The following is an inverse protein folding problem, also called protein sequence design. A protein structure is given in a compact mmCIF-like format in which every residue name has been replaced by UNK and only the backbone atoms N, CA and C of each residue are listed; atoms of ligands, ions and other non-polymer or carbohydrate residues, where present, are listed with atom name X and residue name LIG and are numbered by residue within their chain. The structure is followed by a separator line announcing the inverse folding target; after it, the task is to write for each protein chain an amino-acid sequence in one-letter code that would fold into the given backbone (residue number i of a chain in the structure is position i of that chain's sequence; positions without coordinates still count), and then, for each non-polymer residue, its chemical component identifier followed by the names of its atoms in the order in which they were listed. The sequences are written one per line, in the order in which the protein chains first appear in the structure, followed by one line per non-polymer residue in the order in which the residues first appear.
data_IF_680598652451
#
_entry.id   IF_680598652451
#
_cell.length_a   1.000
_cell.length_b   1.000
_cell.length_c   1.000
_cell.angle_alpha   90.00
_cell.angle_beta   90.00
_cell.angle_gamma   90.00
#
_symmetry.space_group_name_H-M   'P 1'
#
loop_
_entity.id
_entity.type
_entity.pdbx_description
1 polymer ?
#
# COMPACT_ATOMS: atom_id res chain seq x y z
N UNK A 1 18.97 34.97 20.50
CA UNK A 1 18.61 34.22 20.33
C UNK A 1 18.93 33.51 19.61
N UNK A 2 19.17 31.94 19.85
CA UNK A 2 20.08 31.23 17.92
C UNK A 2 18.28 30.96 17.74
N UNK A 3 18.57 31.26 16.00
CA UNK A 3 17.35 31.02 15.04
C UNK A 3 17.13 29.35 14.89
N UNK A 4 16.28 28.86 15.40
CA UNK A 4 16.42 27.60 15.56
C UNK A 4 15.79 26.99 14.55
N UNK A 5 16.31 26.47 13.00
CA UNK A 5 15.84 26.46 12.55
C UNK A 5 15.30 25.02 12.02
N UNK A 6 13.45 24.47 11.64
CA UNK A 6 13.19 23.68 11.44
C UNK A 6 13.92 22.56 10.45
N UNK A 7 13.77 21.11 11.79
CA UNK A 7 14.36 19.83 10.36
C UNK A 7 13.67 19.98 9.23
N UNK A 8 13.91 19.21 8.37
CA UNK A 8 13.04 18.51 7.44
C UNK A 8 12.27 17.48 7.63
N UNK A 9 11.44 17.22 7.17
CA UNK A 9 10.26 16.44 7.05
C UNK A 9 10.16 15.40 5.88
N UNK A 10 10.46 14.14 6.33
CA UNK A 10 10.45 13.29 4.63
C UNK A 10 9.71 12.25 4.98
N UNK A 11 8.78 12.42 4.01
CA UNK A 11 7.19 11.68 3.51
C UNK A 11 7.79 10.77 2.89
N UNK A 12 8.18 9.36 3.31
CA UNK A 12 8.42 8.66 2.61
C UNK A 12 8.00 7.10 2.54
N UNK A 13 8.03 6.52 1.43
CA UNK A 13 6.99 5.10 0.84
C UNK A 13 7.94 4.24 1.57
N UNK A 14 7.36 3.22 2.12
CA UNK A 14 8.24 1.96 2.95
C UNK A 14 8.21 0.86 2.02
N UNK A 15 7.28 0.88 0.42
CA UNK A 15 7.21 0.11 -0.04
C UNK A 15 5.86 -1.01 0.03
N UNK A 16 5.75 -2.29 -0.12
CA UNK A 16 4.53 -3.91 0.10
C UNK A 16 4.79 -3.69 1.26
N UNK A 17 6.40 -4.03 2.03
CA UNK A 17 6.83 -4.48 3.73
C UNK A 17 8.43 -5.47 3.39
N UNK A 18 8.68 -5.82 2.13
CA UNK A 18 10.41 -6.66 2.06
C UNK A 18 10.89 -5.05 1.87
N UNK A 19 11.70 -5.42 2.91
CA UNK A 19 12.87 -4.35 2.98
C UNK A 19 13.79 -4.53 1.97
N UNK A 20 13.74 -5.32 0.76
CA UNK A 20 14.80 -5.09 -0.36
C UNK A 20 13.50 -4.24 -1.18
N UNK A 21 12.29 -4.34 -0.92
CA UNK A 21 11.71 -3.47 -2.26
C UNK A 21 11.59 -1.69 -1.52
N UNK A 22 12.92 -1.24 -0.39
CA UNK A 22 12.86 0.04 -0.06
C UNK A 22 13.54 0.54 -1.50
N UNK A 23 13.27 1.47 -1.67
CA UNK A 23 14.45 2.66 -2.41
C UNK A 23 15.49 3.17 -1.67
N UNK A 24 16.47 3.19 -2.50
CA UNK A 24 18.10 3.22 -2.04
C UNK A 24 18.00 4.56 -1.29
N UNK A 25 16.91 5.55 -1.49
CA UNK A 25 16.90 6.90 -1.06
C UNK A 25 15.95 6.85 0.19
N UNK A 26 15.02 5.74 0.01
CA UNK A 26 14.07 5.60 1.47
C UNK A 26 14.92 4.94 2.64
N UNK A 27 15.85 4.06 2.38
CA UNK A 27 17.11 3.22 3.23
C UNK A 27 17.83 4.39 3.57
N UNK A 28 18.11 4.75 2.84
CA UNK A 28 19.51 6.19 3.44
C UNK A 28 19.10 7.14 4.63
N UNK A 29 17.41 7.71 4.38
CA UNK A 29 16.86 8.86 4.97
C UNK A 29 16.09 7.58 6.24
N UNK A 30 16.03 6.46 6.63
CA UNK A 30 15.39 5.72 7.61
C UNK A 30 16.54 5.35 8.90
N UNK A 31 17.99 5.42 7.48
CA UNK A 31 19.32 5.16 8.74
C UNK A 31 19.69 6.41 9.32
N UNK A 32 19.35 7.88 8.67
CA UNK A 32 19.33 8.74 9.31
C UNK A 32 19.24 9.95 9.49
N UNK A 33 18.05 9.31 9.90
CA UNK A 33 16.79 10.07 10.50
C UNK A 33 17.07 10.47 12.27
N UNK A 34 16.64 11.71 12.40
CA UNK A 34 16.57 11.92 14.64
C UNK A 34 15.01 11.45 14.87
N UNK A 35 14.47 11.73 13.55
CA UNK A 35 12.94 10.58 14.49
C UNK A 35 12.07 9.84 13.50
N UNK A 36 11.62 8.49 13.91
CA UNK A 36 10.59 7.41 12.63
C UNK A 36 9.40 7.81 12.69
N UNK A 37 8.75 8.25 12.11
CA UNK A 37 6.66 8.37 12.26
C UNK A 37 6.34 7.80 11.59
N UNK A 38 5.82 6.59 11.47
CA UNK A 38 5.68 4.94 10.73
C UNK A 38 4.12 4.64 11.27
N UNK A 39 3.43 4.17 10.23
CA UNK A 39 1.87 3.14 10.23
C UNK A 39 2.55 2.33 10.66
N UNK A 40 0.96 1.37 10.81
CA UNK A 40 1.19 0.11 11.62
C UNK A 40 0.70 -1.08 10.22
N UNK A 41 1.19 -0.34 9.19
CA UNK A 41 1.13 -1.48 8.19
C UNK A 41 2.82 -1.50 7.63
N UNK A 42 3.55 -0.42 7.95
CA UNK A 42 4.96 -0.81 8.37
C UNK A 42 5.80 -1.97 8.81
N UNK A 43 6.46 -2.62 7.74
CA UNK A 43 6.94 -3.52 8.38
C UNK A 43 8.05 -3.61 9.52
N UNK A 44 8.29 -4.70 10.73
CA UNK A 44 9.12 -4.44 11.44
C UNK A 44 10.67 -4.48 11.43
N UNK A 45 10.42 -5.34 9.82
CA UNK A 45 12.25 -5.74 9.63
C UNK A 45 12.20 -3.94 9.20
N UNK A 46 11.55 -3.43 8.36
CA UNK A 46 11.86 -2.00 7.87
C UNK A 46 12.18 -1.14 8.80
N UNK A 47 11.14 -1.07 10.18
CA UNK A 47 11.55 -0.36 11.54
C UNK A 47 12.96 -0.59 11.72
N UNK A 48 13.63 -2.07 11.65
CA UNK A 48 15.28 -1.96 12.91
C UNK A 48 15.58 -1.69 11.90
N UNK A 49 15.34 -0.98 10.46
CA UNK A 49 16.85 -0.36 9.74
C UNK A 49 17.43 0.80 10.02
N UNK A 50 16.54 1.41 11.25
CA UNK A 50 16.99 2.68 12.09
C UNK A 50 18.06 2.88 12.78
N UNK A 51 18.52 3.89 12.87
CA UNK A 51 19.69 3.45 14.19
C UNK A 51 19.29 3.59 15.09
N UNK A 52 20.00 3.30 15.87
CA UNK A 52 19.40 2.40 17.78
C UNK A 52 19.48 4.90 18.52
N UNK A 53 19.81 5.59 17.94
CA UNK A 53 19.67 6.52 18.16
C UNK A 53 18.55 7.40 18.09
N UNK A 54 17.84 7.26 16.94
CA UNK A 54 16.20 7.05 15.99
C UNK A 54 15.29 7.23 17.41
N UNK A 55 14.38 8.34 17.44
CA UNK A 55 13.22 8.36 18.64
C UNK A 55 11.92 7.41 17.08
N UNK A 56 11.00 6.42 17.76
CA UNK A 56 10.70 6.29 16.84
C UNK A 56 8.77 6.15 17.46
N UNK A 57 7.93 6.55 16.67
CA UNK A 57 6.92 6.95 16.78
C UNK A 57 5.93 6.18 15.96
N UNK A 58 5.34 4.86 16.78
CA UNK A 58 4.03 4.34 16.06
C UNK A 58 2.45 5.26 16.14
N UNK A 59 2.34 5.68 14.66
CA UNK A 59 0.62 6.25 15.29
C UNK A 59 -0.20 5.29 13.90
N UNK A 60 -0.02 4.47 13.91
CA UNK A 60 -0.51 3.59 13.21
C UNK A 60 -1.91 3.17 13.99
N UNK A 61 -2.89 2.60 13.32
CA UNK A 61 -4.28 1.89 14.03
C UNK A 61 -4.19 0.53 13.81
N UNK A 62 -3.86 -0.24 15.48
CA UNK A 62 -4.01 -1.69 15.32
C UNK A 62 -5.67 -1.80 16.49
N UNK A 63 -6.09 -2.85 15.71
CA UNK A 63 -6.82 -3.53 16.04
C UNK A 63 -7.21 -3.55 17.63
N UNK A 64 -8.39 -2.84 18.17
CA UNK A 64 -7.95 -2.86 19.66
C UNK A 64 -7.82 -1.69 20.52
N UNK A 65 -6.69 -0.64 19.70
CA UNK A 65 -6.40 0.33 20.16
C UNK A 65 -6.69 1.65 19.61
N UNK A 66 -7.10 2.71 20.27
CA UNK A 66 -7.74 3.99 19.81
C UNK A 66 -6.47 4.40 18.87
N UNK A 67 -7.33 5.12 17.58
CA UNK A 67 -6.11 5.11 16.77
C UNK A 67 -5.62 6.81 17.10
N UNK A 68 -4.10 6.77 17.31
CA UNK A 68 -4.04 8.53 17.02
C UNK A 68 -4.72 9.10 15.75
N UNK A 69 -5.86 10.26 16.08
CA UNK A 69 -6.20 11.05 15.03
C UNK A 69 -4.65 11.51 14.30
N UNK A 70 -5.69 12.01 13.26
CA UNK A 70 -4.11 12.31 11.90
C UNK A 70 -4.01 13.71 12.03
N UNK A 71 -4.89 14.65 12.64
CA UNK A 71 -4.26 15.93 13.22
C UNK A 71 -3.62 15.90 14.77
N UNK A 72 -3.63 14.99 15.22
CA UNK A 72 -2.57 14.17 16.40
C UNK A 72 -0.83 14.31 15.50
N UNK A 73 -1.11 13.21 14.94
CA UNK A 73 0.04 12.90 14.12
C UNK A 73 0.99 13.64 13.06
N UNK A 74 -0.01 14.82 12.27
CA UNK A 74 0.46 15.88 12.10
C UNK A 74 0.99 17.19 12.75
N UNK A 75 0.45 17.44 14.26
CA UNK A 75 1.09 18.11 15.35
C UNK A 75 1.92 17.33 15.41
N UNK A 76 2.39 15.86 15.94
CA UNK A 76 3.57 15.50 16.28
C UNK A 76 4.61 15.89 15.72
N UNK A 77 4.25 15.51 13.92
CA UNK A 77 5.38 15.24 13.08
C UNK A 77 5.99 17.22 13.18
N UNK A 78 4.96 17.99 12.96
CA UNK A 78 5.34 19.52 13.32
C UNK A 78 6.53 19.94 14.46
N UNK A 79 5.76 19.26 15.79
CA UNK A 79 6.62 19.86 16.54
C UNK A 79 8.11 19.14 17.15
N UNK A 80 8.50 17.86 16.02
CA UNK A 80 9.33 17.59 15.96
C UNK A 80 10.40 18.38 15.44
N UNK A 81 9.94 18.87 14.25
CA UNK A 81 10.65 19.25 13.19
C UNK A 81 10.80 20.43 13.90
N UNK A 82 10.15 21.27 14.30
CA UNK A 82 10.88 22.63 15.01
C UNK A 82 11.15 22.54 16.09
N UNK A 83 11.33 21.29 16.71
CA UNK A 83 13.04 20.61 17.74
C UNK A 83 13.87 21.10 16.98
N UNK A 84 14.02 21.35 15.45
CA UNK A 84 15.25 20.76 14.28
C UNK A 84 15.98 19.55 14.15
N UNK A 85 14.88 18.45 14.00
CA UNK A 85 14.88 16.95 13.82
C UNK A 85 14.61 16.79 12.39
N UNK A 86 15.10 16.50 11.71
CA UNK A 86 15.07 15.33 10.46
C UNK A 86 14.39 14.13 10.90
N UNK A 87 13.12 14.49 10.65
CA UNK A 87 12.06 13.52 10.81
C UNK A 87 11.33 12.70 9.18
N UNK A 88 11.61 11.26 9.79
CA UNK A 88 10.95 10.50 8.18
C UNK A 88 9.53 10.07 8.97
N UNK A 89 8.71 10.74 7.95
CA UNK A 89 7.40 10.08 8.42
C UNK A 89 6.83 8.83 6.76
N UNK A 90 7.29 7.56 7.59
CA UNK A 90 7.24 6.22 7.30
C UNK A 90 5.96 5.64 6.35
N UNK A 91 5.66 5.68 5.63
CA UNK A 91 4.22 5.55 5.15
C UNK A 91 4.40 3.89 4.53
N UNK A 92 3.04 2.93 4.54
CA UNK A 92 2.93 1.96 3.76
C UNK A 92 2.99 1.89 2.40
N UNK A 93 3.31 1.29 1.33
CA UNK A 93 3.76 1.53 0.07
C UNK A 93 3.96 3.42 -0.78
N UNK A 94 3.65 3.78 -1.43
CA UNK A 94 3.58 4.59 -1.51
C UNK A 94 2.83 5.98 -0.96
N UNK A 95 3.72 6.92 -0.79
CA UNK A 95 3.32 8.32 0.46
C UNK A 95 1.72 8.95 -0.02
N UNK A 96 1.95 8.84 -1.59
CA UNK A 96 0.38 9.80 -2.58
C UNK A 96 -0.27 8.60 -3.21
N UNK A 97 -0.16 7.38 -2.93
CA UNK A 97 -1.62 6.39 -3.46
C UNK A 97 -2.06 5.76 -1.79
N UNK A 98 -3.41 6.75 -2.28
CA UNK A 98 -4.64 6.46 -1.26
C UNK A 98 -3.77 6.52 0.48
N UNK A 99 -2.72 7.04 0.76
CA UNK A 99 -2.02 7.10 2.01
C UNK A 99 -2.29 8.60 2.58
N UNK A 100 -3.42 9.64 2.11
CA UNK A 100 -3.10 10.84 2.60
C UNK A 100 -2.05 11.77 2.90
N UNK A 101 -0.83 11.37 1.94
CA UNK A 101 -0.25 12.07 1.98
C UNK A 101 0.02 13.13 1.50
N UNK A 102 -0.99 13.88 0.66
CA UNK A 102 -1.35 15.01 0.06
C UNK A 102 -2.00 16.25 1.02
N UNK A 103 -2.77 15.44 2.48
CA UNK A 103 -2.86 16.34 3.47
C UNK A 103 -2.37 16.18 4.27
N UNK A 104 -1.47 15.62 4.64
CA UNK A 104 0.46 15.71 5.61
C UNK A 104 0.99 16.86 4.89
N UNK A 105 1.28 16.62 3.67
CA UNK A 105 2.33 18.04 3.33
C UNK A 105 1.56 19.24 3.43
N UNK A 106 -0.08 19.18 2.62
CA UNK A 106 -0.64 20.90 3.12
C UNK A 106 -0.31 21.28 4.28
N UNK A 107 -0.50 20.09 5.17
CA UNK A 107 -0.32 20.71 6.51
C UNK A 107 0.76 20.96 7.17
N UNK A 108 2.02 20.41 6.67
CA UNK A 108 3.22 20.81 7.04
C UNK A 108 3.59 22.04 6.47
N UNK A 109 3.02 22.22 5.29
CA UNK A 109 3.58 23.60 4.78
C UNK A 109 3.10 24.71 5.31
N UNK A 110 1.37 24.89 5.57
CA UNK A 110 0.83 25.62 6.41
C UNK A 110 1.69 25.94 7.56
N UNK A 111 2.46 25.33 8.58
CA UNK A 111 3.18 25.08 9.80
C UNK A 111 4.52 25.88 9.81
N UNK A 112 4.77 25.87 8.26
CA UNK A 112 6.24 26.61 7.53
C UNK A 112 7.55 25.11 7.71
N UNK A 113 7.21 24.44 7.42
CA UNK A 113 8.21 22.85 7.39
C UNK A 113 8.22 22.71 6.35
N UNK A 114 9.37 22.28 6.05
CA UNK A 114 10.02 22.02 4.68
C UNK A 114 9.86 20.52 4.66
N UNK A 115 9.41 20.23 3.30
CA UNK A 115 8.65 18.71 2.82
C UNK A 115 9.56 17.92 2.01
N UNK A 116 10.37 16.78 1.91
CA UNK A 116 10.45 16.60 0.73
C UNK A 116 9.79 14.72 0.35
N UNK A 117 9.17 14.36 -0.78
CA UNK A 117 8.72 13.17 -1.08
C UNK A 117 9.68 12.12 -1.58
N UNK A 118 9.20 10.74 -1.25
CA UNK A 118 10.16 9.97 -1.36
C UNK A 118 9.08 8.90 -2.04
N UNK A 119 8.94 8.62 -2.66
CA UNK A 119 8.05 7.46 -3.58
C UNK A 119 8.26 6.21 -3.11
N UNK A 120 7.56 5.07 -3.04
CA UNK A 120 7.81 4.04 -2.48
C UNK A 120 6.80 2.84 -3.72
N UNK A 121 7.22 1.52 -3.84
CA UNK A 121 6.69 1.17 -4.46
C UNK A 121 5.22 0.65 -3.91
N UNK A 122 4.20 1.02 -4.48
CA UNK A 122 2.29 0.49 -3.75
C UNK A 122 2.30 -0.17 -4.33
N UNK A 123 1.66 -1.36 -2.95
CA UNK A 123 0.83 -2.59 -3.18
C UNK A 123 0.09 -3.18 -3.99
N UNK A 124 -0.40 -2.09 -5.00
CA UNK A 124 -1.38 -2.70 -6.18
C UNK A 124 -0.56 -2.47 -7.28
N UNK A 125 0.47 -2.26 -7.60
CA UNK A 125 2.45 -2.91 -8.07
C UNK A 125 2.69 -4.00 -7.94
N UNK A 126 3.21 -3.79 -6.80
CA UNK A 126 3.86 -4.87 -5.86
C UNK A 126 3.42 -5.96 -5.63
N UNK A 127 2.16 -6.40 -5.27
CA UNK A 127 1.20 -7.47 -4.84
C UNK A 127 1.03 -8.90 -6.19
N UNK A 128 0.45 -7.49 -7.35
CA UNK A 128 0.31 -8.81 -8.75
C UNK A 128 1.38 -9.08 -9.29
N UNK A 129 2.51 -8.34 -9.10
CA UNK A 129 3.58 -8.91 -9.62
C UNK A 129 5.01 -9.78 -8.75
N UNK A 130 4.44 -9.73 -7.41
CA UNK A 130 5.23 -10.76 -6.86
C UNK A 130 4.56 -12.33 -6.63
N UNK A 131 3.42 -12.72 -7.36
CA UNK A 131 2.68 -13.54 -8.24
C UNK A 131 2.81 -13.64 -9.36
N UNK A 132 3.56 -13.22 -10.39
CA UNK A 132 3.58 -13.03 -11.19
C UNK A 132 2.56 -12.43 -12.56
N UNK A 133 1.77 -12.11 -11.90
CA UNK A 133 0.39 -11.70 -12.40
C UNK A 133 0.64 -10.07 -13.06
N UNK A 134 0.70 -10.14 -14.59
CA UNK A 134 1.11 -8.60 -15.32
C UNK A 134 0.02 -8.02 -14.82
N UNK A 135 0.06 -6.35 -14.75
CA UNK A 135 -1.05 -5.38 -14.78
C UNK A 135 -1.11 -4.64 -16.05
N UNK A 136 -0.39 -4.97 -17.24
CA UNK A 136 -0.43 -4.74 -18.57
C UNK A 136 -0.31 -5.87 -19.41
N UNK A 137 -0.85 -6.13 -20.18
CA UNK A 137 -0.61 -7.17 -21.13
C UNK A 137 -1.05 -7.01 -22.91
N UNK A 138 -0.46 -7.01 -24.05
CA UNK A 138 -0.77 -6.40 -25.18
C UNK A 138 -1.78 -7.54 -26.11
N UNK A 139 -2.05 -8.37 -25.10
CA UNK A 139 -3.47 -9.51 -25.54
C UNK A 139 -4.42 -9.10 -24.49
N UNK A 140 -4.83 -8.57 -23.33
CA UNK A 140 -5.44 -8.55 -22.06
C UNK A 140 -5.82 -6.99 -21.79
N UNK A 141 -5.35 -6.41 -22.37
CA UNK A 141 -5.41 -4.79 -21.68
C UNK A 141 -4.39 -3.80 -21.75
N UNK A 142 -4.79 -2.67 -21.75
CA UNK A 142 -3.57 -1.08 -22.26
C UNK A 142 -4.18 -0.43 -20.81
N UNK A 143 -5.11 -0.03 -20.80
CA UNK A 143 -5.47 0.16 -18.98
C UNK A 143 -5.70 -0.33 -17.90
N UNK A 144 -5.09 -0.19 -16.63
CA UNK A 144 -5.39 -0.22 -15.41
C UNK A 144 -5.53 0.94 -14.40
N UNK A 145 -6.52 1.17 -13.66
CA UNK A 145 -7.54 1.81 -12.57
C UNK A 145 -6.65 1.22 -11.39
N UNK A 146 -6.48 2.29 -10.48
CA UNK A 146 -6.41 2.00 -9.13
C UNK A 146 -7.54 2.87 -8.82
N UNK A 147 -8.07 1.76 -7.63
CA UNK A 147 -9.57 2.34 -6.74
C UNK A 147 -9.36 2.27 -5.80
N UNK A 148 -10.14 2.79 -4.71
CA UNK A 148 -10.49 2.81 -3.61
C UNK A 148 -11.75 1.68 -3.30
N UNK A 149 -11.36 0.46 -2.58
CA UNK A 149 -13.54 0.01 -2.24
C UNK A 149 -13.56 0.80 -1.14
N UNK A 150 -12.51 1.45 -0.39
CA UNK A 150 -13.02 1.76 1.12
C UNK A 150 -14.02 3.38 0.58
N UNK A 151 -15.33 2.92 0.65
CA UNK A 151 -16.77 3.71 0.73
C UNK A 151 -17.30 3.44 2.03
N UNK A 152 -17.87 4.36 2.29
CA UNK A 152 -19.49 4.12 3.50
C UNK A 152 -20.32 3.95 1.84
N UNK A 153 -20.94 2.81 2.02
CA UNK A 153 -21.53 2.62 0.95
C UNK A 153 -23.27 3.20 1.88
N UNK A 154 -23.26 3.48 2.58
CA UNK A 154 -24.69 3.90 3.27
C UNK A 154 -25.12 6.25 2.72
N UNK A 155 -23.68 6.73 2.55
CA UNK A 155 -23.72 7.95 2.06
C UNK A 155 -24.16 7.96 0.93
N UNK A 156 -25.06 9.06 0.91
CA UNK A 156 -25.90 10.05 -0.24
C UNK A 156 -25.16 9.83 -1.93
N UNK A 157 -24.13 10.31 -1.48
CA UNK A 157 -23.11 10.84 -2.69
C UNK A 157 -21.40 9.46 -2.51
N UNK A 158 -21.86 8.63 -3.23
CA UNK A 158 -20.34 7.92 -3.72
C UNK A 158 -19.58 8.35 -4.40
N UNK A 159 -18.28 8.14 -4.08
CA UNK A 159 -17.18 8.53 -5.23
C UNK A 159 -16.42 7.86 -6.41
N UNK A 160 -17.11 6.24 -6.12
CA UNK A 160 -16.35 5.82 -6.91
C UNK A 160 -17.71 5.43 -7.66
N UNK A 161 -17.55 5.26 -9.26
CA UNK A 161 -18.87 4.30 -10.00
C UNK A 161 -18.36 3.21 -10.70
N UNK A 162 -18.51 2.06 -9.94
CA UNK A 162 -18.38 0.65 -10.01
C UNK A 162 -18.61 0.52 -11.59
N UNK A 163 -19.90 0.71 -11.70
CA UNK A 163 -20.74 0.41 -12.91
C UNK A 163 -20.14 1.36 -14.14
N UNK A 164 -19.82 2.12 -14.21
CA UNK A 164 -18.90 3.00 -15.01
C UNK A 164 -17.49 2.04 -15.33
N UNK A 165 -16.63 1.71 -14.48
CA UNK A 165 -15.47 1.50 -14.14
C UNK A 165 -15.58 -0.43 -14.75
N UNK A 166 -16.67 -0.90 -14.68
CA UNK A 166 -16.76 -2.37 -15.53
C UNK A 166 -16.63 -1.87 -17.01
N UNK A 167 -16.94 -0.63 -17.62
CA UNK A 167 -17.26 -0.60 -18.95
C UNK A 167 -15.85 -0.33 -19.62
N UNK A 168 -14.77 1.00 -18.82
CA UNK A 168 -13.95 1.98 -19.25
C UNK A 168 -12.31 1.72 -18.76
N UNK A 169 -12.50 0.26 -17.71
CA UNK A 169 -11.07 -0.16 -17.72
C UNK A 169 -11.08 -1.71 -17.92
N UNK A 170 -9.91 -1.69 -18.27
CA UNK A 170 -10.05 -3.03 -18.84
C UNK A 170 -9.26 -4.33 -17.43
N UNK A 171 -8.92 -3.55 -16.59
CA UNK A 171 -8.30 -3.91 -15.34
C UNK A 171 -8.26 -3.09 -14.28
N UNK A 172 -8.98 -3.28 -13.17
CA UNK A 172 -9.19 -2.78 -11.52
C UNK A 172 -8.14 -3.42 -10.74
N UNK A 173 -7.36 -3.07 -10.25
CA UNK A 173 -6.58 -2.49 -8.99
C UNK A 173 -7.11 -2.17 -7.77
N UNK A 174 -7.84 -3.26 -7.15
CA UNK A 174 -8.92 -2.44 -5.52
C UNK A 174 -8.17 -2.21 -3.98
N UNK A 175 -7.87 -1.23 -3.98
CA UNK A 175 -6.92 -1.08 -2.45
C UNK A 175 -8.91 -1.63 -1.05
N UNK A 176 -8.52 -1.83 -0.46
CA UNK A 176 -9.31 -1.73 0.40
C UNK A 176 -10.51 -1.97 0.72
N UNK A 177 -10.69 -3.23 -0.28
CA UNK A 177 -12.06 -3.06 -1.01
C UNK A 177 -12.28 -4.38 -0.46
N UNK A 178 -11.75 -4.93 0.70
CA UNK A 178 -11.93 -6.30 1.84
C UNK A 178 -13.53 -6.55 2.20
N UNK A 179 -13.88 -5.69 2.88
CA UNK A 179 -14.70 -4.69 3.55
C UNK A 179 -16.32 -5.24 2.69
N UNK A 180 -16.24 -4.42 1.59
CA UNK A 180 -17.19 -4.05 0.56
C UNK A 180 -17.16 -5.29 -0.37
N UNK A 181 -16.51 -6.51 -0.76
CA UNK A 181 -16.20 -7.06 -2.18
C UNK A 181 -17.70 -7.28 -2.55
N UNK A 182 -18.76 -7.93 -1.39
CA UNK A 182 -19.96 -7.94 -2.15
C UNK A 182 -20.58 -6.93 -2.68
N UNK A 183 -20.91 -5.97 -2.47
CA UNK A 183 -21.05 -4.61 -3.14
C UNK A 183 -20.55 -4.25 -4.23
N UNK A 184 -19.00 -4.09 -4.26
CA UNK A 184 -18.11 -4.01 -5.65
C UNK A 184 -18.71 -5.27 -6.51
N UNK A 185 -18.71 -6.50 -6.31
CA UNK A 185 -18.87 -7.31 -7.01
C UNK A 185 -20.24 -7.25 -7.87
N UNK A 186 -21.00 -6.65 -6.88
CA UNK A 186 -22.86 -6.91 -7.43
C UNK A 186 -22.83 -5.47 -8.44
N UNK A 187 -21.66 -4.58 -8.49
CA UNK A 187 -22.10 -3.35 -8.73
C UNK A 187 -21.21 -3.49 -10.40
N UNK A 188 -19.95 -4.16 -10.16
CA UNK A 188 -19.10 -3.82 -11.73
C UNK A 188 -20.18 -5.21 -12.50
N UNK A 189 -20.73 -6.16 -11.98
CA UNK A 189 -21.75 -7.39 -13.03
C UNK A 189 -23.21 -6.70 -12.86
N UNK A 190 -23.42 -5.59 -12.37
CA UNK A 190 -24.87 -4.34 -12.84
C UNK A 190 -23.94 -3.68 -13.94
N UNK A 191 -22.85 -3.56 -14.11
CA UNK A 191 -22.16 -2.34 -15.21
C UNK A 191 -21.81 -3.41 -16.33
N UNK A 192 -21.90 -4.41 -16.16
CA UNK A 192 -21.92 -5.36 -17.37
C UNK A 192 -20.26 -5.71 -17.23
N UNK A 193 -19.87 -6.63 -16.70
CA UNK A 193 -18.32 -6.83 -16.56
C UNK A 193 -18.83 -8.63 -16.23
N UNK A 194 -17.78 -9.27 -16.80
CA UNK A 194 -18.15 -10.83 -17.18
C UNK A 194 -17.96 -10.96 -16.29
N UNK A 195 -19.59 -11.89 -15.25
CA UNK A 195 -19.56 -12.88 -14.39
C UNK A 195 -17.78 -13.86 -14.29
N UNK A 196 -17.80 -14.38 -15.78
CA UNK A 196 -16.66 -15.46 -15.28
C UNK A 196 -14.90 -14.38 -15.28
N UNK A 197 -15.26 -13.08 -15.48
CA UNK A 197 -13.66 -12.62 -15.61
C UNK A 197 -13.02 -12.44 -14.44
N UNK A 198 -11.50 -13.00 -14.54
CA UNK A 198 -10.52 -13.32 -13.40
C UNK A 198 -10.39 -12.37 -12.84
N UNK A 199 -10.41 -13.28 -10.99
CA UNK A 199 -9.98 -12.30 -10.60
C UNK A 199 -8.88 -12.79 -9.05
N UNK A 200 -7.72 -11.94 -9.10
CA UNK A 200 -6.69 -12.30 -7.83
C UNK A 200 -7.21 -11.62 -6.55
N UNK A 201 -6.81 -12.29 -5.44
CA UNK A 201 -6.57 -11.65 -4.32
C UNK A 201 -5.22 -11.92 -3.33
N UNK A 202 -4.87 -10.99 -3.10
CA UNK A 202 -3.38 -11.11 -2.87
C UNK A 202 -3.59 -10.43 -1.46
N UNK A 203 -3.38 -11.34 -0.28
CA UNK A 203 -3.09 -10.89 0.92
C UNK A 203 -1.49 -11.08 2.03
N UNK A 204 -1.67 -9.98 2.49
CA UNK A 204 -0.20 -9.85 2.70
C UNK A 204 1.54 -9.85 2.09
N UNK A 205 0.75 -9.30 0.91
CA UNK A 205 2.00 -9.24 -0.30
C UNK A 205 3.37 -9.32 0.07
N UNK A 206 4.21 -9.92 -0.34
CA UNK A 206 5.61 -9.32 0.31
C UNK A 206 6.57 -9.88 1.53
N UNK A 207 5.54 -10.17 2.12
CA UNK A 207 5.70 -10.71 3.33
C UNK A 207 6.07 -12.69 3.59
N UNK A 208 6.06 -13.27 4.66
CA UNK A 208 5.95 -14.20 4.55
C UNK A 208 5.33 -15.34 4.94
N UNK A 209 4.10 -14.69 5.63
CA UNK A 209 2.71 -15.37 5.45
C UNK A 209 1.87 -15.06 3.80
N UNK A 210 2.28 -14.07 3.49
CA UNK A 210 1.74 -14.18 1.63
C UNK A 210 0.46 -15.25 1.34
N UNK A 211 -0.25 -14.52 0.96
CA UNK A 211 -1.37 -15.99 0.20
C UNK A 211 -2.02 -14.68 -1.10
N UNK A 212 -2.37 -15.65 -2.29
CA UNK A 212 -2.82 -15.69 -3.65
C UNK A 212 -4.21 -16.25 -3.56
N UNK A 213 -5.19 -16.17 -3.71
CA UNK A 213 -6.22 -16.15 -4.54
C UNK A 213 -6.64 -15.92 -5.95
N UNK A 214 -7.22 -17.07 -6.59
CA UNK A 214 -7.81 -16.62 -7.83
C UNK A 214 -9.10 -17.72 -7.86
N UNK A 215 -10.47 -16.52 -8.44
CA UNK A 215 -11.34 -16.68 -8.82
C UNK A 215 -12.28 -16.01 -9.70
N UNK A 216 -12.85 -16.63 -10.18
CA UNK A 216 -14.00 -16.06 -11.16
C UNK A 216 -15.09 -15.00 -10.34
N UNK A 217 -14.95 -13.36 -10.89
CA UNK A 217 -15.95 -12.03 -10.71
C UNK A 217 -17.35 -13.03 -9.85
N UNK A 218 -18.08 -13.71 -10.19
CA UNK A 218 -19.46 -14.71 -9.72
C UNK A 218 -19.06 -14.78 -8.48
N UNK A 219 -18.16 -15.64 -8.17
CA UNK A 219 -17.74 -16.60 -6.93
C UNK A 219 -16.72 -15.69 -6.29
N UNK A 220 -16.36 -14.70 -6.03
CA UNK A 220 -15.03 -13.89 -5.48
C UNK A 220 -15.30 -13.67 -3.92
N UNK A 221 -16.70 -12.91 -3.38
CA UNK A 221 -16.85 -12.66 -2.46
C UNK A 221 -16.67 -13.97 -1.55
N UNK A 222 -17.76 -15.12 -2.18
CA UNK A 222 -17.99 -16.21 -1.26
C UNK A 222 -16.39 -17.03 -1.82
N UNK A 223 -15.72 -17.13 -2.45
CA UNK A 223 -14.63 -17.85 -2.22
C UNK A 223 -13.53 -16.73 -1.46
N UNK A 224 -13.56 -15.48 -1.07
CA UNK A 224 -12.92 -14.96 -0.12
C UNK A 224 -13.39 -15.51 1.29
N UNK A 225 -14.36 -15.62 1.44
CA UNK A 225 -14.83 -16.05 2.97
C UNK A 225 -14.64 -17.12 3.33
N UNK A 226 -14.59 -18.04 2.16
CA UNK A 226 -14.40 -19.39 2.32
C UNK A 226 -13.21 -20.17 2.58
N UNK A 227 -12.01 -19.15 2.54
CA UNK A 227 -10.67 -19.28 2.05
C UNK A 227 -9.90 -18.57 3.36
N UNK A 228 -10.99 -17.61 4.13
CA UNK A 228 -10.58 -16.92 5.30
C UNK A 228 -9.88 -15.92 4.90
N UNK A 229 -9.51 -15.09 3.53
CA UNK A 229 -8.86 -14.05 3.17
C UNK A 229 -9.47 -12.61 4.05
N UNK A 230 -8.33 -11.89 4.44
CA UNK A 230 -8.95 -10.93 5.20
C UNK A 230 -7.83 -9.27 4.43
N UNK A 231 -8.07 -8.70 5.60
CA UNK A 231 -7.32 -7.08 4.86
C UNK A 231 -5.92 -7.76 5.82
N UNK A 232 -4.80 -6.80 4.98
CA UNK A 232 -4.99 -5.94 4.11
C UNK A 232 -4.30 -7.06 3.11
N UNK A 233 -5.52 -6.26 2.27
CA UNK A 233 -5.20 -7.40 1.05
C UNK A 233 -5.55 -6.16 -0.46
N UNK A 234 -4.77 -6.60 -1.20
CA UNK A 234 -5.01 -6.42 -2.80
C UNK A 234 -5.78 -7.24 -3.99
N UNK A 235 -6.95 -6.49 -4.45
CA UNK A 235 -7.75 -7.34 -5.36
C UNK A 235 -7.84 -6.77 -6.71
N UNK A 236 -7.30 -7.65 -7.21
CA UNK A 236 -6.97 -7.75 -9.23
C UNK A 236 -8.22 -8.10 -10.10
N UNK A 237 -9.21 -7.64 -10.56
CA UNK A 237 -9.94 -8.02 -11.59
C UNK A 237 -9.89 -7.26 -13.14
N UNK A 238 -9.69 -8.69 -13.77
CA UNK A 238 -9.56 -8.43 -15.33
C UNK A 238 -8.58 -9.52 -16.37
N UNK A 239 -8.76 -9.44 -17.62
CA UNK A 239 -8.73 -10.41 -18.44
C UNK A 239 -6.66 -10.88 -17.88
N UNK A 240 -6.22 -10.08 -17.56
CA UNK A 240 -4.99 -9.95 -17.03
C UNK A 240 -4.64 -11.00 -16.01
N UNK A 241 -5.63 -11.24 -15.35
CA UNK A 241 -5.09 -11.95 -14.21
C UNK A 241 -4.67 -13.36 -14.85
N UNK A 242 -5.03 -13.91 -15.59
CA UNK A 242 -5.21 -15.21 -17.09
C UNK A 242 -3.77 -15.41 -17.22
N UNK A 243 -2.58 -13.92 -17.52
CA UNK A 243 -1.73 -14.23 -18.39
C UNK A 243 -0.63 -14.85 -16.92
N UNK A 244 -1.21 -14.94 -15.85
CA UNK A 244 0.06 -15.21 -14.89
C UNK A 244 0.92 -16.40 -15.33
N UNK A 245 1.82 -16.03 -15.04
CA UNK A 245 3.21 -16.57 -15.15
C UNK A 245 3.40 -18.11 -14.11
N UNK A 246 3.32 -18.98 -14.61
CA UNK A 246 3.14 -20.72 -14.20
C UNK A 246 4.28 -20.91 -13.35
N UNK A 247 5.90 -20.54 -14.07
CA UNK A 247 6.56 -20.98 -13.18
C UNK A 247 7.35 -19.59 -12.30
N UNK A 248 6.53 -18.64 -11.91
CA UNK A 248 7.26 -17.60 -10.96
C UNK A 248 7.72 -18.33 -9.87
N UNK A 249 8.71 -17.84 -9.71
CA UNK A 249 9.28 -18.21 -8.38
C UNK A 249 9.36 -16.95 -7.76
N UNK A 250 8.74 -16.62 -6.58
CA UNK A 250 8.49 -15.85 -5.67
C UNK A 250 9.45 -16.52 -4.19
N UNK A 251 10.05 -16.19 -3.37
CA UNK A 251 11.14 -16.95 -2.44
C UNK A 251 12.01 -18.07 -3.29
N UNK A 252 13.54 -17.73 -3.73
CA UNK A 252 14.52 -18.05 -4.09
C UNK A 252 15.09 -18.16 -2.81
N UNK A 253 15.27 -19.86 -2.66
CA UNK A 253 15.62 -20.40 -1.13
C UNK A 253 17.10 -19.70 -0.87
N UNK A 254 17.50 -19.48 0.50
CA UNK A 254 18.83 -18.12 0.55
C UNK A 254 19.93 -18.86 -0.02
N UNK A 255 20.15 -20.00 -0.65
CA UNK A 255 20.96 -20.71 -1.41
C UNK A 255 21.15 -19.85 -2.37
N UNK A 256 20.18 -19.42 -3.29
CA UNK A 256 20.25 -18.82 -4.89
C UNK A 256 20.18 -16.72 -4.56
N UNK A 257 19.98 -16.26 -2.96
CA UNK A 257 20.85 -15.42 -2.86
C UNK A 257 22.02 -14.48 -3.43
N UNK A 258 22.52 -13.26 -3.75
CA UNK A 258 23.79 -13.37 -4.12
C UNK A 258 24.27 -12.83 -2.80
N UNK A 259 25.63 -13.44 -2.59
CA UNK A 259 26.41 -13.60 -1.24
C UNK A 259 26.27 -14.41 -0.50
N UNK A 260 25.38 -15.68 -0.24
CA UNK A 260 25.13 -16.63 0.43
C UNK A 260 25.90 -17.81 -0.29
N UNK A 261 26.78 -18.77 0.48
CA UNK A 261 27.17 -19.70 -0.50
C UNK A 261 26.17 -21.16 -0.33
N UNK A 262 26.30 -21.19 -1.85
CA UNK A 262 25.17 -22.47 -1.77
C UNK A 262 25.84 -23.42 -0.80
N UNK A 263 24.64 -24.52 -0.52
CA UNK A 263 25.30 -25.52 0.49
C UNK A 263 25.83 -26.80 -0.20
#
# INVERSE_FOLDING_TARGET
MEINVPGIVYLVGAGPGDPELLTLKALRLIKSCDALVHDALVSPQIIKETNKKTEIFNVGKRAGLCSVPQADTNLLIVKLAKEGKNVVRLKGGDPFVFSRGGEEVSFLEKNGISVEIVPGITSGIAAPSNFGIPLTHREAGSSITFVTGHEDINKDKKTVNWRLLAKSSDGLVIYMGMRNIEFIVKELLIGGLDENTKCAVIQEATLNNQKCLISELKNLAETISNKGFSSPSIIVIGSIVGFKVNNYINNLPDAYLPGKKKP
#
